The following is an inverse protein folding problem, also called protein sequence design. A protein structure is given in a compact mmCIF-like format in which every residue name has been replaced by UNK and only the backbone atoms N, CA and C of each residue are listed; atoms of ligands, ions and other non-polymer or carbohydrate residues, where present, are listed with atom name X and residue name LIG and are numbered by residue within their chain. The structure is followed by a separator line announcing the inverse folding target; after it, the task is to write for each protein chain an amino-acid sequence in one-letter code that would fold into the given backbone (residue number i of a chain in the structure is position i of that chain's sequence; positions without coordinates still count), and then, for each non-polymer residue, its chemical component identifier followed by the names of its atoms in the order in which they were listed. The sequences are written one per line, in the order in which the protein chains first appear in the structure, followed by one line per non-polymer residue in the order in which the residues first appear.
data_IF_101393964408
#
_entry.id   IF_101393964408
#
_cell.length_a   1.000
_cell.length_b   1.000
_cell.length_c   1.000
_cell.angle_alpha   90.00
_cell.angle_beta   90.00
_cell.angle_gamma   90.00
#
_symmetry.space_group_name_H-M   'P 1'
#
loop_
_entity.id
_entity.type
_entity.pdbx_description
1 polymer ?
#
# COMPACT_ATOMS: atom_id res chain seq x y z
N UNK A 1 -24.86 0.59 0.57
CA UNK A 1 -24.07 1.70 0.05
C UNK A 1 -22.92 1.17 0.85
N UNK A 2 -21.73 0.85 -0.05
CA UNK A 2 -20.54 0.78 0.67
C UNK A 2 -19.94 2.62 0.84
N UNK A 3 -19.70 2.55 2.22
CA UNK A 3 -19.49 3.63 2.63
C UNK A 3 -18.25 4.38 1.76
N UNK A 4 -18.02 5.78 1.43
CA UNK A 4 -17.22 6.28 0.72
C UNK A 4 -16.40 6.29 1.75
N UNK A 5 -15.46 5.83 1.93
CA UNK A 5 -13.66 5.96 3.12
C UNK A 5 -12.64 6.77 2.08
N UNK A 6 -12.56 7.69 3.25
CA UNK A 6 -11.42 8.74 2.69
C UNK A 6 -10.13 7.94 2.95
N UNK A 7 -9.36 8.43 2.13
CA UNK A 7 -8.01 7.48 1.97
C UNK A 7 -6.89 7.72 3.36
N UNK A 8 -6.94 6.82 3.97
CA UNK A 8 -6.12 7.00 5.26
C UNK A 8 -4.48 8.24 4.97
N UNK A 9 -4.28 8.82 5.89
CA UNK A 9 -3.44 9.39 5.88
C UNK A 9 -2.11 8.35 6.54
N UNK A 10 -1.13 8.21 6.23
CA UNK A 10 -0.47 7.66 7.09
C UNK A 10 0.55 8.41 7.74
N UNK A 11 1.28 7.93 9.00
CA UNK A 11 1.46 8.80 10.27
C UNK A 11 2.84 9.22 9.81
N UNK A 12 3.50 10.72 9.75
CA UNK A 12 4.75 11.43 9.56
C UNK A 12 4.74 11.93 10.79
N UNK A 13 6.16 12.37 11.00
CA UNK A 13 6.57 13.14 11.55
C UNK A 13 6.19 15.24 11.92
N UNK A 14 6.35 15.18 12.80
CA UNK A 14 5.62 16.49 13.14
C UNK A 14 6.95 17.46 12.34
N UNK A 15 6.35 18.58 11.42
CA UNK A 15 7.20 19.19 10.66
C UNK A 15 8.19 20.25 11.47
N UNK A 16 7.98 20.32 12.68
CA UNK A 16 9.13 21.44 13.50
C UNK A 16 10.31 20.10 13.96
N UNK A 17 10.13 18.82 13.90
CA UNK A 17 10.77 17.55 14.57
C UNK A 17 11.77 17.29 13.39
N UNK A 18 11.09 17.08 11.90
CA UNK A 18 11.92 16.65 10.47
C UNK A 18 12.46 17.74 10.23
N UNK A 19 12.59 19.21 10.94
CA UNK A 19 13.01 19.89 10.44
C UNK A 19 14.69 19.87 10.86
N UNK A 20 14.97 19.20 11.75
CA UNK A 20 15.59 19.25 12.86
C UNK A 20 16.71 17.89 12.31
N UNK A 21 16.38 16.77 12.05
CA UNK A 21 16.75 15.83 11.85
C UNK A 21 16.85 15.04 10.47
N UNK A 22 17.31 13.73 10.18
CA UNK A 22 17.72 13.13 8.99
C UNK A 22 16.79 11.68 8.88
N UNK A 23 16.02 11.87 10.07
CA UNK A 23 15.12 10.11 10.37
C UNK A 23 14.09 10.26 9.30
N UNK A 24 13.69 9.16 8.95
CA UNK A 24 12.56 8.95 8.07
C UNK A 24 11.24 9.37 8.54
N UNK A 25 10.26 10.59 7.55
CA UNK A 25 9.38 11.69 7.72
C UNK A 25 8.01 10.19 8.13
N UNK A 26 8.14 9.78 7.13
CA UNK A 26 6.28 8.80 6.94
C UNK A 26 6.86 7.30 7.40
N UNK A 27 6.31 7.39 8.65
CA UNK A 27 6.45 5.71 9.01
C UNK A 27 5.68 5.02 8.92
N UNK A 28 4.81 5.27 7.50
CA UNK A 28 4.18 4.19 7.03
C UNK A 28 2.59 3.91 7.85
N UNK A 29 2.41 2.73 7.07
CA UNK A 29 0.96 2.79 7.94
C UNK A 29 1.66 1.10 8.92
N UNK A 30 0.38 0.78 9.73
CA UNK A 30 0.25 -0.72 10.69
C UNK A 30 -0.38 -1.64 10.06
N UNK A 31 -0.77 -2.77 10.65
CA UNK A 31 -0.97 -4.01 9.68
C UNK A 31 -2.22 -3.53 9.72
N UNK A 32 -3.17 -3.24 10.48
CA UNK A 32 -4.87 -2.50 10.86
C UNK A 32 -4.96 -1.50 9.70
N UNK A 33 -4.66 -0.06 9.55
CA UNK A 33 -4.24 0.67 8.73
C UNK A 33 -3.83 0.35 7.13
N UNK A 34 -2.88 -0.77 7.11
CA UNK A 34 -2.57 -0.87 5.61
C UNK A 34 -3.97 -2.13 5.42
N UNK A 35 -4.57 -2.87 6.40
CA UNK A 35 -5.68 -3.73 5.91
C UNK A 35 -6.85 -2.55 5.54
N UNK A 36 -6.96 -1.86 6.04
CA UNK A 36 -7.98 -0.73 6.52
C UNK A 36 -8.40 -0.07 4.72
N UNK A 37 -6.97 0.48 4.38
CA UNK A 37 -6.50 1.32 3.08
C UNK A 37 -6.72 0.21 2.32
N UNK A 38 -6.05 -1.26 2.36
CA UNK A 38 -6.34 -2.36 1.18
C UNK A 38 -7.73 -2.85 1.04
N UNK A 39 -8.74 -2.40 1.27
CA UNK A 39 -10.27 -3.25 1.52
C UNK A 39 -11.08 -1.72 0.72
N UNK A 40 -10.35 -0.89 0.46
CA UNK A 40 -11.26 0.41 -0.67
C UNK A 40 -10.76 -0.32 -2.04
N UNK A 41 -9.59 -1.33 -2.25
CA UNK A 41 -9.34 -1.86 -3.86
C UNK A 41 -10.79 -2.54 -3.70
N UNK A 42 -11.48 -2.51 -5.31
CA UNK A 42 -12.54 -2.44 -6.15
C UNK A 42 -12.49 -3.87 -7.23
N UNK A 43 -10.85 -4.11 -6.51
CA UNK A 43 -10.45 -5.20 -7.60
C UNK A 43 -11.23 -5.71 -9.14
N UNK A 44 -11.17 -4.29 -9.93
CA UNK A 44 -11.39 -4.01 -10.73
C UNK A 44 -11.27 -4.95 -12.18
N UNK A 45 -11.96 -5.38 -12.66
CA UNK A 45 -12.02 -6.52 -13.93
C UNK A 45 -10.97 -5.95 -14.66
N UNK A 46 -10.78 -4.87 -15.44
CA UNK A 46 -9.36 -4.15 -16.03
C UNK A 46 -8.75 -3.10 -14.93
N UNK A 47 -7.70 -3.67 -14.84
CA UNK A 47 -6.90 -2.99 -13.36
C UNK A 47 -6.09 -2.09 -14.31
N UNK A 48 -6.76 -0.65 -14.49
CA UNK A 48 -6.00 0.21 -14.88
C UNK A 48 -4.38 0.82 -14.23
N UNK A 49 -4.38 0.30 -13.10
CA UNK A 49 -3.08 0.58 -12.07
C UNK A 49 -2.22 -0.23 -12.37
N UNK A 50 -2.39 -1.71 -13.16
CA UNK A 50 -1.61 -2.69 -12.94
C UNK A 50 -0.99 -1.98 -14.81
N UNK A 51 -1.57 -1.38 -15.59
CA UNK A 51 -1.32 -0.97 -16.72
C UNK A 51 -0.02 0.22 -16.97
N UNK A 52 -0.84 0.60 -15.33
CA UNK A 52 -0.07 1.85 -15.81
C UNK A 52 1.70 2.21 -14.75
N UNK A 53 1.58 1.05 -14.24
CA UNK A 53 3.00 0.31 -13.21
C UNK A 53 4.19 0.35 -14.81
N UNK A 54 5.34 0.67 -14.10
CA UNK A 54 5.98 0.53 -15.39
C UNK A 54 6.64 -1.22 -15.38
N UNK A 55 6.34 -1.29 -14.59
CA UNK A 55 6.88 -3.29 -14.18
C UNK A 55 5.94 -3.46 -13.96
N UNK A 56 4.78 -3.45 -14.27
CA UNK A 56 3.59 -4.04 -14.76
C UNK A 56 3.08 -5.00 -13.02
N UNK A 57 2.94 -4.45 -12.05
CA UNK A 57 3.13 -5.04 -10.74
C UNK A 57 1.57 -5.79 -10.64
N UNK A 58 1.46 -6.88 -10.32
CA UNK A 58 -0.07 -7.55 -10.33
C UNK A 58 -0.45 -7.39 -8.48
N UNK A 59 -0.93 -5.50 -8.99
CA UNK A 59 -1.49 -4.71 -7.99
C UNK A 59 -2.69 -5.51 -7.49
N UNK A 60 -3.87 -5.69 -8.03
CA UNK A 60 -5.16 -6.16 -7.14
C UNK A 60 -4.63 -7.42 -6.11
N UNK A 61 -3.46 -8.49 -6.91
CA UNK A 61 -3.35 -10.02 -6.29
C UNK A 61 -2.92 -8.96 -5.02
N UNK A 62 -1.59 -8.56 -4.84
CA UNK A 62 -0.74 -8.39 -3.58
C UNK A 62 -1.87 -7.31 -2.25
N UNK A 63 -2.50 -6.93 -3.22
CA UNK A 63 -3.84 -5.71 -2.08
C UNK A 63 -4.85 -6.76 -1.44
N UNK A 64 -5.29 -7.75 -2.28
CA UNK A 64 -6.13 -8.69 -1.86
C UNK A 64 -5.58 -9.87 -0.65
N UNK A 65 -4.18 -9.93 -0.67
CA UNK A 65 -3.39 -10.38 0.35
C UNK A 65 -3.32 -9.53 1.66
N UNK A 66 -2.86 -8.63 1.49
CA UNK A 66 -2.83 -7.16 2.31
C UNK A 66 -4.25 -7.73 3.36
N UNK A 67 -5.05 -7.35 2.68
CA UNK A 67 -6.35 -7.51 2.79
C UNK A 67 -7.03 -8.04 3.93
N UNK A 68 -6.20 -9.43 3.71
CA UNK A 68 -6.63 -11.23 4.36
C UNK A 68 -5.55 -10.95 5.49
N UNK A 69 -4.39 -9.99 5.23
CA UNK A 69 -3.87 -10.54 6.30
C UNK A 69 -2.26 -11.06 6.02
N UNK A 70 -2.05 -11.99 4.87
CA UNK A 70 -1.08 -12.66 4.42
C UNK A 70 -0.21 -11.59 4.25
N UNK A 71 0.46 -10.79 4.73
CA UNK A 71 1.80 -9.74 4.20
C UNK A 71 2.57 -10.88 3.45
N UNK A 72 3.22 -12.16 3.98
CA UNK A 72 4.22 -12.96 3.08
C UNK A 72 3.68 -12.94 1.68
N UNK A 73 2.69 -13.19 1.46
CA UNK A 73 2.07 -13.34 -0.06
C UNK A 73 2.19 -12.35 -0.63
N UNK A 74 1.84 -11.23 -0.12
CA UNK A 74 1.63 -9.72 -0.99
C UNK A 74 3.09 -9.72 -0.76
N UNK A 75 4.01 -10.00 -0.14
CA UNK A 75 5.43 -9.43 -0.80
C UNK A 75 6.01 -10.71 -1.82
N UNK A 76 5.67 -11.95 -1.62
CA UNK A 76 6.37 -12.97 -2.53
C UNK A 76 4.88 -12.48 -3.93
N UNK A 77 4.06 -11.78 -4.25
CA UNK A 77 3.53 -11.58 -5.28
C UNK A 77 4.30 -9.96 -5.56
N UNK A 78 4.87 -9.44 -5.07
CA UNK A 78 5.25 -7.24 -5.21
C UNK A 78 6.20 -8.62 -5.64
N UNK A 79 7.36 -9.64 -5.78
CA UNK A 79 9.16 -9.71 -6.01
C UNK A 79 8.83 -10.29 -7.23
N UNK A 80 7.66 -10.74 -7.31
CA UNK A 80 7.96 -11.81 -9.05
C UNK A 80 7.96 -10.47 -10.22
N UNK A 81 7.73 -9.73 -9.75
CA UNK A 81 7.89 -8.00 -10.56
C UNK A 81 8.70 -7.14 -10.43
N UNK A 82 8.93 -7.14 -9.14
CA UNK A 82 10.05 -6.22 -8.81
C UNK A 82 11.18 -6.53 -7.74
N UNK A 83 12.50 -6.07 -7.85
CA UNK A 83 13.41 -6.69 -7.48
C UNK A 83 13.43 -5.31 -6.00
N UNK A 84 12.64 -4.15 -6.22
CA UNK A 84 13.29 -3.58 -4.91
C UNK A 84 11.60 -3.04 -4.22
N UNK A 85 10.70 -3.81 -3.91
CA UNK A 85 9.76 -2.87 -3.55
C UNK A 85 9.54 -2.38 -1.78
N UNK A 86 10.88 -2.68 -1.37
CA UNK A 86 10.85 -1.34 0.20
C UNK A 86 10.89 -0.56 -0.03
#
# INVERSE_FOLDING_TARGET
MAERMARLKAREQDPKVRATNFEEVCYGFDAQEAQREASRCLHCKNPRCVGACPVSIRIPEFIAAVKEGDFAGAAAVIAQDSSLPA
#
